data_IF_281219368742
#
_entry.id   IF_281219368742
#
_cell.length_a   1.000
_cell.length_b   1.000
_cell.length_c   1.000
_cell.angle_alpha   90.00
_cell.angle_beta   90.00
_cell.angle_gamma   90.00
#
_symmetry.space_group_name_H-M   'P 1'
#
loop_
_entity.id
_entity.type
_entity.pdbx_description
1 polymer ?
#
# COMPACT_ATOMS: atom_id res chain seq x y z
N UNK A 1 -3.45 -6.41 6.75
CA UNK A 1 -3.64 -7.59 6.04
C UNK A 1 -4.55 -7.81 5.83
N UNK A 2 -4.19 -9.09 5.12
CA UNK A 2 -5.31 -10.18 4.62
C UNK A 2 -5.55 -9.98 3.86
N UNK A 3 -6.78 -10.26 2.30
CA UNK A 3 -7.50 -9.64 1.36
C UNK A 3 -8.78 -8.59 2.08
N UNK A 4 -9.02 -8.56 2.80
CA UNK A 4 -9.94 -7.78 3.23
C UNK A 4 -10.20 -6.50 2.47
N UNK A 5 -9.31 -5.95 3.30
CA UNK A 5 -9.36 -4.52 2.60
C UNK A 5 -9.60 -4.11 1.11
N UNK A 6 -9.70 -5.23 0.19
CA UNK A 6 -9.62 -4.99 -0.94
C UNK A 6 -11.27 -4.70 -1.24
N UNK A 7 -11.91 -5.37 -0.36
CA UNK A 7 -13.56 -5.19 -0.06
C UNK A 7 -14.33 -4.03 0.63
N UNK A 8 -13.68 -4.01 1.62
CA UNK A 8 -14.56 -3.08 2.75
C UNK A 8 -13.44 -1.55 2.98
N UNK A 9 -12.20 -2.03 3.73
CA UNK A 9 -11.71 -0.44 3.98
C UNK A 9 -11.09 0.47 2.95
N UNK A 10 -10.70 -0.36 1.34
CA UNK A 10 -10.20 0.91 0.41
C UNK A 10 -11.71 1.56 0.18
N UNK A 11 -12.29 1.05 0.39
CA UNK A 11 -13.87 2.00 -0.34
C UNK A 11 -14.50 3.04 1.50
N UNK A 12 -14.41 2.65 2.05
CA UNK A 12 -14.55 3.03 3.68
C UNK A 12 -13.96 4.68 3.83
N UNK A 13 -14.99 5.41 3.88
CA UNK A 13 -14.90 6.91 3.74
C UNK A 13 -14.37 7.33 5.10
N UNK A 14 -14.44 6.60 6.39
CA UNK A 14 -13.67 7.22 7.33
C UNK A 14 -12.12 7.04 7.28
N UNK A 15 -11.80 5.53 6.46
CA UNK A 15 -10.55 5.52 6.39
C UNK A 15 -9.87 6.48 5.82
N UNK A 16 -10.48 6.54 4.48
CA UNK A 16 -10.36 7.55 3.70
C UNK A 16 -9.67 9.11 4.05
N UNK A 17 -10.53 9.40 4.54
CA UNK A 17 -10.45 10.70 5.75
C UNK A 17 -9.31 10.95 6.41
N UNK A 18 -9.18 9.62 7.13
CA UNK A 18 -8.12 9.69 8.59
C UNK A 18 -6.63 9.31 7.42
N UNK A 19 -6.53 8.33 6.48
CA UNK A 19 -5.47 8.76 6.12
C UNK A 19 -5.13 9.50 5.27
N UNK A 20 -5.94 10.36 4.74
CA UNK A 20 -5.71 11.78 3.95
C UNK A 20 -5.41 13.16 4.75
N UNK A 21 -5.79 12.81 6.14
CA UNK A 21 -5.30 13.63 7.47
C UNK A 21 -4.09 13.48 7.76
N UNK A 22 -3.73 12.33 7.79
CA UNK A 22 -2.43 12.37 8.18
C UNK A 22 -1.18 12.54 6.99
N UNK A 23 -1.56 12.49 6.09
CA UNK A 23 -0.66 12.75 5.25
C UNK A 23 -0.36 14.07 4.97
N UNK A 24 -1.74 15.04 5.16
CA UNK A 24 -1.77 16.72 4.92
C UNK A 24 -1.28 16.99 6.24
N UNK A 25 -0.95 16.05 7.49
CA UNK A 25 -0.13 16.69 8.70
C UNK A 25 1.60 15.96 8.57
N UNK A 26 1.50 15.57 7.54
CA UNK A 26 3.86 15.27 7.58
C UNK A 26 3.01 13.78 8.42
N UNK A 27 2.42 12.95 9.37
CA UNK A 27 2.49 12.05 9.92
C UNK A 27 2.65 10.92 9.11
N UNK A 28 3.47 9.78 9.75
CA UNK A 28 3.90 8.47 8.79
C UNK A 28 2.69 7.41 8.94
N UNK A 29 2.90 6.82 7.93
CA UNK A 29 1.53 5.90 7.05
C UNK A 29 2.36 4.85 6.85
N UNK A 30 2.08 3.44 7.02
CA UNK A 30 2.39 2.23 6.79
C UNK A 30 1.65 1.12 6.21
N UNK A 31 1.71 0.61 5.10
CA UNK A 31 0.82 -0.47 4.82
C UNK A 31 1.57 -1.57 4.30
N UNK A 32 1.07 -2.95 4.31
CA UNK A 32 1.91 -3.78 3.83
C UNK A 32 0.96 -4.83 3.33
N UNK A 33 0.94 -5.78 2.46
CA UNK A 33 0.68 -6.61 1.36
C UNK A 33 -0.52 -6.05 1.25
N UNK A 34 -1.62 -6.83 1.01
CA UNK A 34 -3.08 -6.04 0.73
C UNK A 34 -3.22 -4.74 1.20
N UNK A 35 -2.76 -4.08 2.11
CA UNK A 35 -3.24 -2.91 2.72
C UNK A 35 -2.77 -1.70 2.36
N UNK A 36 -1.84 -1.91 1.29
CA UNK A 36 -1.73 -0.44 0.87
C UNK A 36 -3.28 -0.51 -0.79
N UNK A 37 -3.92 -1.26 -0.58
CA UNK A 37 -5.85 -0.97 -1.22
C UNK A 37 -6.24 -0.21 -0.75
N UNK A 38 -6.06 0.71 0.50
CA UNK A 38 -6.62 1.37 1.09
C UNK A 38 -6.07 3.20 0.74
N UNK A 39 -5.20 2.84 -0.71
CA UNK A 39 -4.86 4.17 -1.25
C UNK A 39 -5.69 4.12 -2.53
N UNK A 40 -6.53 3.05 -2.86
CA UNK A 40 -7.20 3.09 -3.73
C UNK A 40 -8.32 4.80 -4.01
N UNK A 41 -8.81 5.36 -3.20
CA UNK A 41 -9.41 6.88 -3.32
C UNK A 41 -8.74 7.54 -2.48
N UNK A 42 -7.92 7.91 -1.86
CA UNK A 42 -6.64 9.04 -1.07
C UNK A 42 -6.53 10.00 -2.06
N UNK A 43 -7.07 11.05 -1.91
CA UNK A 43 -6.33 11.81 -2.58
C UNK A 43 -5.34 13.06 -1.58
N UNK A 44 -4.41 13.44 -2.68
CA UNK A 44 -3.69 14.73 -2.09
C UNK A 44 -3.73 15.64 -3.11
N UNK A 45 -4.10 17.04 -2.68
CA UNK A 45 -3.98 18.45 -3.42
C UNK A 45 -4.77 17.47 -4.86
N UNK A 46 -5.93 17.31 -4.62
CA UNK A 46 -6.74 16.15 -6.18
C UNK A 46 -6.38 15.86 -7.09
N UNK A 47 -5.12 14.68 -6.40
CA UNK A 47 -4.48 13.66 -7.46
C UNK A 47 -4.22 12.81 -6.57
N UNK A 48 -4.52 11.63 -6.98
CA UNK A 48 -3.76 10.32 -6.15
C UNK A 48 -3.03 10.37 -5.39
N UNK A 49 -2.88 10.17 -3.95
CA UNK A 49 -2.15 10.22 -2.71
C UNK A 49 -0.67 9.41 -3.13
N UNK A 50 -0.79 8.44 -3.67
CA UNK A 50 0.42 8.06 -4.35
C UNK A 50 1.29 8.10 -5.69
N UNK A 51 0.62 9.29 -6.03
CA UNK A 51 1.09 9.75 -7.21
C UNK A 51 2.30 9.93 -6.95
N UNK A 52 3.11 9.99 -8.24
CA UNK A 52 4.99 10.42 -8.08
C UNK A 52 5.96 10.18 -6.91
N UNK A 53 4.72 8.76 -6.41
CA UNK A 53 5.87 8.32 -4.82
C UNK A 53 5.94 6.72 -5.38
N UNK A 54 7.67 6.46 -4.21
CA UNK A 54 7.85 5.28 -4.46
C UNK A 54 6.49 4.29 -3.92
N UNK A 55 6.13 3.11 -3.82
CA UNK A 55 5.29 2.22 -3.46
C UNK A 55 5.48 0.75 -3.31
N UNK A 56 5.16 -0.01 -2.99
CA UNK A 56 5.10 -1.26 -3.38
C UNK A 56 3.55 -1.86 -2.19
N UNK A 57 3.85 -2.89 -2.86
CA UNK A 57 2.34 -4.15 -2.33
C UNK A 57 2.53 -5.00 -2.85
N UNK A 58 1.28 -6.30 -2.62
CA UNK A 58 0.83 -7.39 -3.13
C UNK A 58 1.26 -7.49 -4.52
N UNK A 59 2.02 -8.42 -5.20
CA UNK A 59 2.36 -8.12 -6.39
C UNK A 59 1.22 -8.89 -7.46
N UNK A 60 1.41 -9.08 -8.24
CA UNK A 60 0.69 -10.16 -9.62
C UNK A 60 0.53 -11.29 -9.49
N UNK A 61 1.92 -11.49 -9.43
CA UNK A 61 2.60 -12.70 -9.58
C UNK A 61 2.74 -13.56 -8.10
N UNK A 62 2.95 -12.87 -6.48
CA UNK A 62 2.04 -13.21 -5.80
C UNK A 62 0.48 -13.56 -5.15
N UNK A 63 -0.47 -12.72 -5.84
CA UNK A 63 -2.03 -13.51 -5.97
C UNK A 63 -1.84 -13.72 -6.87
N UNK A 64 -1.14 -14.71 -8.13
CA UNK A 64 -1.46 -15.66 -9.17
C UNK A 64 -0.79 -17.00 -8.10
N UNK A 65 -0.15 -17.16 -7.65
CA UNK A 65 0.39 -17.73 -6.50
C UNK A 65 -0.12 -18.45 -5.86
N UNK A 66 -1.52 -17.54 -4.59
CA UNK A 66 -2.19 -17.84 -3.76
C UNK A 66 -3.81 -17.89 -4.89
N UNK A 67 -3.75 -18.20 -6.06
CA UNK A 67 -4.75 -18.14 -6.87
C UNK A 67 -5.98 -17.44 -6.82
N UNK A 68 -5.94 -16.25 -6.25
CA UNK A 68 -6.67 -15.47 -6.37
C UNK A 68 -6.96 -13.98 -7.13
N UNK A 69 -6.01 -14.31 -8.03
CA UNK A 69 -5.94 -13.43 -9.58
C UNK A 69 -7.43 -13.17 -9.78
N UNK A 70 -8.16 -14.13 -10.27
CA UNK A 70 -9.49 -13.98 -10.92
C UNK A 70 -11.05 -13.73 -9.42
N UNK A 71 -10.54 -13.40 -8.59
CA UNK A 71 -11.24 -13.63 -7.25
C UNK A 71 -11.61 -11.93 -6.51
N UNK A 72 -10.37 -11.40 -6.60
CA UNK A 72 -9.85 -10.22 -5.61
C UNK A 72 -10.97 -9.01 -6.64
N UNK A 73 -11.45 -8.36 -6.39
CA UNK A 73 -12.12 -7.08 -7.07
C UNK A 73 -11.05 -6.40 -7.77
N UNK A 74 -10.33 -5.85 -7.45
CA UNK A 74 -8.66 -5.20 -8.76
C UNK A 74 -7.51 -6.07 -7.55
N UNK A 75 -6.24 -5.99 -8.65
CA UNK A 75 -4.79 -5.99 -8.18
C UNK A 75 -4.12 -4.99 -7.63
N UNK A 76 -3.85 -5.27 -6.27
CA UNK A 76 -3.02 -3.74 -5.64
C UNK A 76 -1.86 -3.73 -6.41
N UNK A 77 -1.16 -4.55 -7.12
CA UNK A 77 0.32 -3.90 -7.86
C UNK A 77 -0.24 -3.01 -9.02
N UNK A 78 -1.49 -3.57 -9.96
CA UNK A 78 -1.92 -2.49 -11.07
C UNK A 78 -2.90 -1.29 -10.59
N UNK A 79 -3.41 -1.59 -9.14
CA UNK A 79 -4.17 -0.04 -8.75
C UNK A 79 -2.53 1.10 -8.36
N UNK A 80 -1.79 0.54 -7.83
CA UNK A 80 -0.57 1.66 -7.33
C UNK A 80 -0.03 1.91 -8.93
N UNK A 81 0.08 1.56 -9.49
CA UNK A 81 0.47 1.61 -11.05
C UNK A 81 -0.60 2.62 -11.72
N UNK A 82 -1.72 2.43 -11.43
CA UNK A 82 -2.99 3.15 -12.36
C UNK A 82 -3.46 4.58 -11.78
N UNK A 83 -2.78 4.09 -10.21
CA UNK A 83 -2.79 6.00 -9.79
C UNK A 83 -1.84 6.41 -9.50
N UNK A 84 -0.78 6.01 -10.71
CA UNK A 84 0.63 7.05 -10.64
C UNK A 84 1.70 6.93 -9.88
N UNK A 85 1.41 5.79 -9.10
CA UNK A 85 2.78 5.36 -8.02
C UNK A 85 3.92 4.67 -9.00
N UNK A 86 4.71 5.23 -8.30
CA UNK A 86 6.40 4.48 -9.07
C UNK A 86 6.32 3.22 -8.43
N UNK A 87 5.70 2.15 -8.60
CA UNK A 87 5.99 0.94 -8.06
C UNK A 87 7.24 -0.17 -8.14
N UNK A 88 7.16 -0.81 -7.34
CA UNK A 88 8.52 -0.99 -7.14
C UNK A 88 7.91 -2.45 -6.24
N UNK A 89 9.16 -3.37 -6.42
CA UNK A 89 9.10 -5.17 -6.33
C UNK A 89 10.23 -5.86 -6.62
N UNK A 90 10.54 -6.56 -4.91
CA UNK A 90 11.50 -7.94 -5.19
C UNK A 90 10.85 -9.17 -5.61
N UNK A 91 11.46 -10.53 -5.35
CA UNK A 91 11.14 -11.80 -5.42
C UNK A 91 9.75 -11.64 -4.93
N UNK A 92 8.85 -12.49 -5.54
CA UNK A 92 7.74 -12.86 -4.56
C UNK A 92 8.45 -13.49 -3.71
N UNK A 93 7.49 -13.40 -2.50
CA UNK A 93 7.63 -14.02 -0.99
C UNK A 93 8.62 -13.69 -0.53
N UNK A 94 10.05 -12.96 -0.92
CA UNK A 94 10.80 -12.14 -0.23
C UNK A 94 10.30 -10.47 0.32
N UNK A 95 10.87 -10.20 1.62
CA UNK A 95 10.92 -8.97 2.09
C UNK A 95 11.34 -8.03 1.04
N UNK A 96 10.47 -7.10 1.33
CA UNK A 96 10.64 -6.14 0.13
C UNK A 96 9.69 -4.29 0.86
N UNK A 97 10.07 -3.67 1.20
CA UNK A 97 9.83 -2.33 1.96
C UNK A 97 10.59 -1.35 1.24
N UNK A 98 9.28 0.10 0.87
CA UNK A 98 10.05 0.95 0.25
C UNK A 98 9.44 2.05 1.38
N UNK A 99 10.41 3.41 1.31
CA UNK A 99 9.86 4.08 2.24
C UNK A 99 10.04 5.35 1.44
N UNK A 100 9.02 6.58 1.40
CA UNK A 100 9.15 7.72 0.95
C UNK A 100 8.72 8.63 1.16
N UNK A 101 9.31 9.43 1.79
CA UNK A 101 8.64 10.75 2.85
C UNK A 101 8.04 9.88 3.68
N UNK A 102 6.89 10.66 4.08
CA UNK A 102 6.35 10.05 5.38
C UNK A 102 5.60 8.32 5.14
N UNK A 103 5.51 7.45 4.05
CA UNK A 103 5.03 6.71 3.37
C UNK A 103 5.73 5.33 3.52
N UNK A 104 5.20 4.28 4.08
CA UNK A 104 5.98 3.25 4.33
C UNK A 104 5.11 1.82 3.54
N UNK A 105 5.67 1.74 2.30
CA UNK A 105 4.76 0.02 2.10
C UNK A 105 5.43 -1.37 2.27
N UNK A 106 4.88 -1.99 2.45
CA UNK A 106 5.30 -3.69 2.14
C UNK A 106 4.84 -4.68 1.22
N UNK A 107 5.53 -5.28 0.61
CA UNK A 107 5.24 -5.75 -0.81
C UNK A 107 4.58 -7.26 -0.09
N UNK A 108 4.48 -8.00 1.22
CA UNK A 108 3.82 -9.11 1.69
C UNK A 108 3.84 -9.61 2.96
N UNK A 109 3.18 -10.66 3.31
CA UNK A 109 3.61 -10.95 5.21
C UNK A 109 5.19 -10.98 5.25
N UNK A 110 6.01 -11.41 4.53
CA UNK A 110 8.00 -11.39 5.19
C UNK A 110 7.78 -10.15 5.10
N UNK A 111 7.14 -8.83 4.72
CA UNK A 111 7.80 -7.58 4.92
C UNK A 111 7.19 -6.88 6.10
N UNK A 112 6.27 -7.60 6.96
CA UNK A 112 5.75 -6.86 8.00
C UNK A 112 6.49 -6.34 9.15
N UNK A 113 7.75 -7.05 9.63
CA UNK A 113 9.05 -6.78 10.40
C UNK A 113 9.45 -5.46 9.86
N UNK A 114 10.05 -6.09 9.07
CA UNK A 114 10.84 -4.67 8.18
C UNK A 114 10.16 -3.07 7.95
N UNK A 115 9.18 -3.43 7.49
CA UNK A 115 8.11 -2.45 7.52
C UNK A 115 7.68 -1.55 8.93
N UNK A 116 7.25 -2.15 10.01
CA UNK A 116 7.36 -2.32 11.25
C UNK A 116 8.54 -0.94 11.86
N UNK A 117 9.93 -1.53 11.62
CA UNK A 117 10.75 -1.02 11.65
C UNK A 117 11.26 0.15 10.95
N UNK A 118 11.19 0.22 9.62
CA UNK A 118 11.06 1.41 8.82
C UNK A 118 9.92 2.34 9.13
N UNK A 119 8.90 1.78 9.90
CA UNK A 119 7.91 2.70 10.23
C UNK A 119 8.48 3.35 11.68
N UNK A 120 8.93 2.98 12.80
CA UNK A 120 9.77 3.30 13.93
C UNK A 120 10.74 4.91 13.63
N UNK A 121 11.41 4.37 12.30
CA UNK A 121 12.69 5.06 12.39
C UNK A 121 11.72 6.76 11.70
N UNK A 122 10.66 6.63 11.45
CA UNK A 122 10.00 7.73 11.08
C UNK A 122 9.40 8.78 12.29
N UNK A 123 9.45 8.24 13.50
CA UNK A 123 8.23 8.31 14.74
C UNK A 123 9.63 8.94 15.59
N UNK A 124 11.27 8.62 15.18
CA UNK A 124 12.02 8.77 16.08
C UNK A 124 12.63 9.80 16.34
#
# INVERSE_FOLDING_TARGET
GGHGPLWDLAEDAHSIALIEAFNNSGKPIGAVCHAPAVFRHTRHNGEPLVKGRAVTGFTNGEEDGVQLTDIVPFLVEDMLKANGGVYEKGDDWASHVVTDGNLVTGQNPASSEAGAKALLKLLA
#
